data_IF_921191284807
#
_entry.id   IF_921191284807
#
_cell.length_a   1.000
_cell.length_b   1.000
_cell.length_c   1.000
_cell.angle_alpha   90.00
_cell.angle_beta   90.00
_cell.angle_gamma   90.00
#
_symmetry.space_group_name_H-M   'P 1'
#
loop_
_entity.id
_entity.type
_entity.pdbx_description
1 polymer ?
#
# COMPACT_ATOMS: atom_id res chain seq x y z
N UNK A 1 -20.51 -1.55 5.59
CA UNK A 1 -19.79 -1.97 4.24
C UNK A 1 -19.03 -2.81 4.26
N UNK A 2 -18.85 -3.75 3.26
CA UNK A 2 -18.23 -4.84 3.13
C UNK A 2 -16.63 -4.32 2.51
N UNK A 3 -15.84 -4.88 3.69
CA UNK A 3 -14.40 -4.15 3.47
C UNK A 3 -13.91 -5.30 2.00
N UNK A 4 -13.15 -4.49 0.65
CA UNK A 4 -13.00 -5.69 -0.25
C UNK A 4 -11.45 -6.08 0.20
N UNK A 5 -11.39 -7.30 0.23
CA UNK A 5 -9.87 -7.77 0.75
C UNK A 5 -8.80 -7.97 -0.64
N UNK A 6 -8.08 -7.12 -0.77
CA UNK A 6 -7.51 -6.89 -1.82
C UNK A 6 -6.04 -8.08 -1.54
N UNK A 7 -5.59 -9.01 -2.31
CA UNK A 7 -4.61 -9.61 -2.42
C UNK A 7 -3.03 -8.89 -1.83
N UNK A 8 -2.02 -9.82 -1.18
CA UNK A 8 -1.00 -8.52 -0.87
C UNK A 8 -0.39 -9.35 -1.98
N UNK A 9 0.95 -8.28 -1.95
CA UNK A 9 2.22 -8.65 -2.34
C UNK A 9 3.25 -8.70 -1.43
N UNK A 10 4.35 -9.82 -1.73
CA UNK A 10 5.12 -10.01 -0.44
C UNK A 10 6.22 -9.06 -0.43
N UNK A 11 6.63 -9.16 1.11
CA UNK A 11 7.52 -7.78 1.37
C UNK A 11 8.67 -7.68 0.25
N UNK A 12 9.00 -8.68 -0.47
CA UNK A 12 10.24 -8.75 -1.38
C UNK A 12 9.87 -8.14 -2.38
N UNK A 13 8.66 -8.25 -3.13
CA UNK A 13 8.30 -7.57 -4.35
C UNK A 13 7.68 -5.94 -3.94
N UNK A 14 7.34 -5.78 -2.80
CA UNK A 14 7.10 -4.28 -2.48
C UNK A 14 8.16 -3.44 -1.84
N UNK A 15 9.20 -4.39 -1.50
CA UNK A 15 10.64 -3.61 -1.41
C UNK A 15 10.96 -2.81 -2.45
N UNK A 16 11.70 -3.94 -3.60
CA UNK A 16 12.09 -4.09 -5.04
C UNK A 16 11.11 -2.52 -5.89
N UNK A 17 10.22 -1.77 -5.44
CA UNK A 17 9.87 -0.55 -5.79
C UNK A 17 10.27 0.70 -5.12
N UNK A 18 10.55 0.03 -3.97
CA UNK A 18 11.14 1.28 -2.90
C UNK A 18 11.88 2.68 -3.40
N UNK A 19 12.72 1.98 -3.92
CA UNK A 19 13.79 3.15 -4.70
C UNK A 19 13.03 3.78 -5.72
N UNK A 20 12.59 3.25 -6.55
CA UNK A 20 11.79 3.96 -7.46
C UNK A 20 10.91 5.22 -6.73
N UNK A 21 9.64 4.93 -6.10
CA UNK A 21 9.08 5.03 -5.15
C UNK A 21 9.38 6.79 -4.70
N UNK A 22 11.11 6.55 -4.00
CA UNK A 22 11.73 7.55 -3.42
C UNK A 22 12.14 8.61 -4.44
N UNK A 23 12.89 8.10 -5.64
CA UNK A 23 13.06 8.71 -6.83
C UNK A 23 11.94 9.73 -7.10
N UNK A 24 10.63 9.36 -6.99
CA UNK A 24 9.68 9.88 -7.73
C UNK A 24 9.03 10.82 -6.39
N UNK A 25 9.14 10.43 -5.26
CA UNK A 25 8.57 11.51 -4.11
C UNK A 25 7.15 10.88 -3.75
N UNK A 26 7.22 9.35 -3.86
CA UNK A 26 5.67 8.86 -4.30
C UNK A 26 5.74 8.44 -2.91
N UNK A 27 4.28 8.11 -2.11
CA UNK A 27 4.17 7.39 -1.17
C UNK A 27 5.34 7.75 0.06
N UNK A 28 5.34 9.01 0.30
CA UNK A 28 6.21 9.43 1.78
C UNK A 28 5.70 9.26 2.71
N UNK A 29 4.26 9.30 3.02
CA UNK A 29 3.77 8.91 4.17
C UNK A 29 3.77 7.02 4.43
N UNK A 30 4.01 6.07 3.82
CA UNK A 30 3.65 5.02 3.61
C UNK A 30 5.00 4.21 3.87
N UNK A 31 6.20 4.89 3.63
CA UNK A 31 7.50 4.91 4.06
C UNK A 31 8.13 5.64 4.94
N UNK A 32 7.52 6.45 5.55
CA UNK A 32 8.04 6.95 6.99
C UNK A 32 8.30 6.17 8.11
N UNK A 33 9.11 6.27 9.18
CA UNK A 33 8.97 5.58 9.81
C UNK A 33 7.74 5.08 10.62
N UNK A 34 6.82 5.41 10.75
CA UNK A 34 5.44 5.39 11.06
C UNK A 34 4.51 4.83 10.23
N UNK A 35 4.91 4.77 8.92
CA UNK A 35 4.05 4.33 7.85
C UNK A 35 3.96 2.82 7.31
N UNK A 36 2.96 2.73 6.57
CA UNK A 36 2.36 1.17 5.93
C UNK A 36 3.92 0.31 5.93
N UNK A 37 4.89 0.72 5.09
CA UNK A 37 5.97 0.12 4.47
C UNK A 37 6.61 -0.81 5.93
N UNK A 38 7.22 0.47 6.98
CA UNK A 38 7.70 0.30 8.27
C UNK A 38 6.80 -1.01 9.01
N UNK A 39 5.77 -0.98 8.85
CA UNK A 39 4.71 -1.85 9.76
C UNK A 39 4.87 -2.91 9.03
N UNK A 40 4.85 -3.17 7.86
CA UNK A 40 4.73 -4.66 7.06
C UNK A 40 5.85 -5.32 6.64
N UNK A 41 7.74 -4.14 6.79
CA UNK A 41 8.50 -4.64 7.66
C UNK A 41 8.81 -5.55 8.65
N UNK A 42 8.25 -5.07 9.83
CA UNK A 42 8.37 -5.57 11.44
C UNK A 42 7.02 -6.65 11.38
N UNK A 43 5.86 -6.74 10.45
CA UNK A 43 5.36 -7.88 10.33
C UNK A 43 5.86 -8.96 9.60
N UNK A 44 7.23 -8.75 9.15
CA UNK A 44 7.76 -9.99 8.13
C UNK A 44 6.99 -9.89 7.10
N UNK A 45 6.35 -9.29 6.35
CA UNK A 45 5.44 -9.04 5.41
C UNK A 45 4.22 -9.90 5.42
N UNK A 46 3.41 -10.55 6.75
CA UNK A 46 2.54 -10.98 7.33
C UNK A 46 0.95 -10.69 7.27
N UNK A 47 0.18 -10.73 6.36
CA UNK A 47 -0.94 -10.22 6.60
C UNK A 47 -1.70 -10.09 7.94
N UNK A 48 -1.68 -11.25 8.49
CA UNK A 48 -2.19 -11.92 9.93
C UNK A 48 -2.07 -10.91 10.94
N UNK A 49 -0.41 -10.38 10.84
CA UNK A 49 0.08 -9.73 11.62
C UNK A 49 -0.29 -8.40 11.96
N UNK A 50 -0.31 -7.89 10.26
CA UNK A 50 -0.60 -6.54 10.21
C UNK A 50 -2.17 -6.39 10.66
N UNK A 51 -3.13 -7.31 10.50
CA UNK A 51 -4.52 -7.69 10.97
C UNK A 51 -4.44 -7.16 12.23
N UNK A 52 -3.48 -7.33 13.52
CA UNK A 52 -3.13 -7.20 14.88
C UNK A 52 -2.90 -5.93 15.37
N UNK A 53 -2.11 -5.55 14.22
CA UNK A 53 -1.17 -4.27 14.60
C UNK A 53 -1.73 -2.73 14.26
N UNK A 54 -2.31 -1.99 15.59
CA UNK A 54 -2.88 -0.73 15.20
C UNK A 54 -1.63 0.22 14.43
N UNK A 55 -2.24 1.18 13.61
CA UNK A 55 -1.98 2.55 12.84
C UNK A 55 -1.82 3.11 14.16
N UNK A 56 -0.54 3.78 13.63
CA UNK A 56 -0.05 4.64 15.21
C UNK A 56 -0.75 5.89 14.56
N UNK A 57 -1.44 6.58 15.69
CA UNK A 57 -1.94 8.46 15.68
C UNK A 57 -3.38 8.27 15.11
N UNK A 58 -4.38 7.22 14.55
CA UNK A 58 -5.61 7.22 13.66
C UNK A 58 -6.42 7.19 14.69
N UNK A 59 -6.20 6.11 15.65
CA UNK A 59 -7.53 6.14 16.52
C UNK A 59 -7.21 4.31 17.47
N UNK A 60 -7.60 4.02 18.36
CA UNK A 60 -7.00 2.76 19.35
C UNK A 60 -8.01 1.63 18.45
N UNK A 61 -8.40 1.93 17.28
CA UNK A 61 -9.51 0.78 16.76
C UNK A 61 -8.93 -0.13 15.16
N UNK A 62 -8.25 0.97 14.34
CA UNK A 62 -7.58 1.01 13.06
C UNK A 62 -6.50 0.08 13.45
N UNK A 63 -6.86 -1.10 12.70
CA UNK A 63 -5.28 -2.01 12.08
C UNK A 63 -5.22 -1.68 10.60
N UNK A 64 -3.39 -2.03 10.82
CA UNK A 64 -2.59 -1.49 9.26
C UNK A 64 -3.77 -2.87 8.07
N UNK A 65 -4.24 -3.87 8.07
CA UNK A 65 -4.79 -4.07 7.38
C UNK A 65 -6.01 -3.35 6.60
N UNK A 66 -6.99 -3.34 7.57
CA UNK A 66 -8.39 -2.14 7.30
C UNK A 66 -7.63 -0.65 6.58
N UNK A 67 -6.43 -0.30 6.89
CA UNK A 67 -5.82 1.21 6.42
C UNK A 67 -5.34 0.93 5.35
N UNK A 68 -5.00 -0.27 4.90
CA UNK A 68 -4.33 -0.76 3.74
C UNK A 68 -5.50 -0.71 3.04
N UNK A 69 -6.68 -1.53 3.12
CA UNK A 69 -7.42 -1.62 2.20
C UNK A 69 -8.48 -0.57 1.68
N UNK A 70 -8.78 0.09 2.63
CA UNK A 70 -9.40 1.76 2.27
C UNK A 70 -8.19 2.25 1.24
N UNK A 71 -7.10 2.75 1.57
CA UNK A 71 -5.80 2.77 0.57
C UNK A 71 -6.00 2.64 -0.31
N UNK A 72 -6.06 1.37 -0.58
CA UNK A 72 -6.26 0.37 -1.96
C UNK A 72 -7.52 0.59 -2.61
N UNK A 73 -8.49 1.07 -2.10
CA UNK A 73 -9.93 1.15 -2.85
C UNK A 73 -10.02 2.57 -3.52
N UNK A 74 -9.36 3.54 -2.71
CA UNK A 74 -9.49 4.50 -2.78
C UNK A 74 -8.43 4.97 -4.35
N UNK A 75 -7.44 4.15 -3.95
CA UNK A 75 -6.81 4.52 -5.14
C UNK A 75 -7.03 3.41 -6.44
N UNK A 76 -7.53 2.16 -6.48
CA UNK A 76 -8.14 1.58 -7.44
C UNK A 76 -8.98 2.72 -8.27
N UNK A 77 -10.34 3.06 -7.49
CA UNK A 77 -10.84 3.83 -8.06
C UNK A 77 -10.28 5.13 -9.00
N UNK A 78 -9.07 5.37 -8.56
CA UNK A 78 -8.46 6.59 -9.50
C UNK A 78 -7.86 6.20 -10.84
N UNK A 79 -7.13 4.93 -10.41
CA UNK A 79 -6.48 4.46 -11.38
C UNK A 79 -7.09 3.79 -12.81
N UNK A 80 -8.55 3.11 -12.31
CA UNK A 80 -9.43 2.72 -13.13
C UNK A 80 -10.15 3.80 -14.06
N UNK A 81 -10.02 5.09 -13.65
CA UNK A 81 -10.19 6.57 -14.67
C UNK A 81 -9.51 6.54 -15.83
N UNK A 82 -10.07 7.10 -17.01
CA UNK A 82 -9.38 7.26 -18.13
C UNK A 82 -8.41 8.18 -17.67
N UNK A 83 -6.76 8.09 -18.00
CA UNK A 83 -5.32 8.54 -17.79
C UNK A 83 -5.11 8.47 -16.28
N UNK A 84 -5.93 7.70 -15.65
CA UNK A 84 -5.90 7.15 -14.08
C UNK A 84 -4.62 5.99 -14.17
N UNK A 85 -3.70 5.36 -15.30
CA UNK A 85 -3.11 4.75 -14.93
C UNK A 85 -1.66 5.39 -15.69
N UNK A 86 -1.30 6.25 -14.21
CA UNK A 86 0.14 6.66 -13.98
C UNK A 86 1.22 5.85 -13.57
N UNK A 87 2.97 5.81 -13.66
CA UNK A 87 3.62 5.28 -13.13
C UNK A 87 3.57 5.76 -11.65
N UNK A 88 3.20 6.81 -11.30
CA UNK A 88 3.28 7.07 -10.14
C UNK A 88 2.37 6.59 -8.98
N UNK A 89 1.26 6.64 -9.68
CA UNK A 89 -0.07 5.71 -8.87
C UNK A 89 0.03 4.57 -8.70
N UNK A 90 0.89 3.58 -9.71
CA UNK A 90 0.85 2.67 -10.12
C UNK A 90 1.74 1.83 -8.41
N UNK A 91 3.44 3.04 -8.57
CA UNK A 91 3.90 2.85 -7.46
C UNK A 91 3.27 3.09 -6.32
N UNK A 92 2.13 4.34 -6.00
CA UNK A 92 1.61 4.04 -5.17
C UNK A 92 1.16 2.84 -4.08
N UNK A 93 0.25 2.21 -5.08
CA UNK A 93 -0.75 1.02 -4.61
C UNK A 93 0.46 -0.17 -4.35
N UNK A 94 1.73 -0.66 -4.82
CA UNK A 94 3.28 -1.03 -4.86
C UNK A 94 3.53 -0.80 -3.11
N UNK A 95 3.55 0.32 -2.97
CA UNK A 95 3.97 0.88 -1.39
C UNK A 95 2.87 0.84 -0.55
N UNK A 96 1.83 -0.04 -0.71
CA UNK A 96 0.26 -0.44 0.02
C UNK A 96 0.52 -1.90 -0.16
N UNK A 97 1.48 -3.03 -1.24
CA UNK A 97 1.61 -4.06 -0.90
C UNK A 97 0.89 -4.69 -1.69
N UNK A 98 -0.01 -3.85 -2.70
CA UNK A 98 -0.62 -4.59 -3.70
C UNK A 98 -0.69 -4.06 -5.48
N UNK A 99 -0.38 -4.80 -6.20
CA UNK A 99 0.07 -5.20 -7.54
C UNK A 99 -1.62 -4.61 -8.33
N UNK A 100 -1.24 -3.47 -9.19
CA UNK A 100 -2.51 -3.57 -9.61
C UNK A 100 -2.89 -4.33 -11.17
N UNK A 101 -3.92 -4.51 -11.43
CA UNK A 101 -3.68 -5.66 -12.56
C UNK A 101 -2.91 -4.65 -14.14
N UNK A 102 -2.73 -6.00 -14.67
CA UNK A 102 -1.81 -4.90 -16.12
C UNK A 102 -0.15 -5.16 -15.81
N UNK A 103 0.15 -4.14 -16.80
CA UNK A 103 1.31 -4.08 -16.93
C UNK A 103 2.03 -2.73 -16.08
N UNK A 104 2.63 -2.56 -15.59
CA UNK A 104 2.86 -1.33 -14.74
C UNK A 104 3.17 0.05 -16.03
N UNK A 105 2.91 0.84 -15.70
CA UNK A 105 2.57 2.31 -17.24
C UNK A 105 4.50 2.65 -16.73
N UNK A 106 4.77 3.06 -18.30
CA UNK A 106 6.18 3.60 -18.60
C UNK A 106 6.15 5.26 -17.91
#
# INVERSE_FOLDING_TARGET
MTIQRYKWMSLKDTLSYEDEAKKLRVSEVARSNRGFMRAYERASGDPSVMSTMLVPGVNRTTFWDKRRDEFVARHMAQYRKPGGKTRRRWLALGMWAYKPPGRAPQ
#
